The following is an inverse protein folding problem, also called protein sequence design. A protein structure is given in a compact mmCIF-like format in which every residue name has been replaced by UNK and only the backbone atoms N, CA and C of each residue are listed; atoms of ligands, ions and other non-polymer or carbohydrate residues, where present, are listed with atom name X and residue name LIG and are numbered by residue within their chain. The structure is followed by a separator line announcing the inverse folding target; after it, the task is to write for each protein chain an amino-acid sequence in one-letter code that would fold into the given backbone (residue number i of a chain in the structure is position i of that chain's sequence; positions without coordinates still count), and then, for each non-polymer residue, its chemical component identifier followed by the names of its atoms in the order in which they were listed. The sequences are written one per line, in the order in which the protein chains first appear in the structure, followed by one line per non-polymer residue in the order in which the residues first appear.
data_IF_614171505718
#
_entry.id   IF_614171505718
#
_cell.length_a   1.000
_cell.length_b   1.000
_cell.length_c   1.000
_cell.angle_alpha   90.00
_cell.angle_beta   90.00
_cell.angle_gamma   90.00
#
_symmetry.space_group_name_H-M   'P 1'
#
loop_
_entity.id
_entity.type
_entity.pdbx_description
1 polymer ?
#
# COMPACT_ATOMS: atom_id res chain seq x y z
N UNK A 1 58.49 -65.83 46.19
CA UNK A 1 58.92 -65.30 47.27
C UNK A 1 58.52 -63.74 46.80
N UNK A 2 57.15 -63.85 47.57
CA UNK A 2 55.96 -62.77 47.29
C UNK A 2 55.63 -62.10 49.09
N UNK A 3 56.68 -61.76 49.63
CA UNK A 3 56.39 -61.36 50.92
C UNK A 3 57.33 -60.52 51.39
N UNK A 4 57.87 -59.37 50.77
CA UNK A 4 58.05 -57.81 51.21
C UNK A 4 57.20 -56.63 51.27
N UNK A 5 56.13 -56.95 51.21
CA UNK A 5 55.61 -55.15 51.23
C UNK A 5 54.67 -55.15 52.46
N UNK A 6 54.99 -55.18 53.84
CA UNK A 6 54.06 -54.88 54.62
C UNK A 6 54.35 -54.60 56.17
N UNK A 7 55.43 -53.81 55.83
CA UNK A 7 55.75 -53.26 57.44
C UNK A 7 54.82 -52.21 57.67
N UNK A 8 53.97 -52.37 58.55
CA UNK A 8 52.92 -51.23 59.08
C UNK A 8 53.85 -50.11 59.88
N UNK A 9 53.16 -49.19 58.92
CA UNK A 9 53.51 -47.71 59.43
C UNK A 9 52.80 -47.40 60.88
N UNK A 10 53.31 -46.37 62.04
CA UNK A 10 53.05 -46.70 63.40
C UNK A 10 51.62 -45.96 63.03
N UNK A 11 50.88 -46.14 63.84
CA UNK A 11 49.77 -46.24 63.79
C UNK A 11 49.38 -44.73 63.92
N UNK A 12 49.66 -43.74 64.65
CA UNK A 12 49.66 -42.57 64.75
C UNK A 12 49.94 -41.88 63.41
N UNK A 13 50.88 -42.42 62.77
CA UNK A 13 51.19 -41.49 61.26
C UNK A 13 49.83 -41.87 60.33
N UNK A 14 49.40 -43.27 60.86
CA UNK A 14 48.32 -43.58 59.83
C UNK A 14 47.13 -42.63 59.90
N UNK A 15 46.86 -42.63 61.07
CA UNK A 15 45.68 -41.78 61.81
C UNK A 15 45.90 -40.40 60.72
N UNK A 16 46.98 -39.56 61.04
CA UNK A 16 47.30 -38.70 61.04
C UNK A 16 46.77 -38.37 59.21
N UNK A 17 47.30 -38.97 58.46
CA UNK A 17 47.19 -39.02 56.29
C UNK A 17 45.60 -39.06 56.46
N UNK A 18 45.15 -39.96 57.23
CA UNK A 18 43.46 -40.20 57.18
C UNK A 18 42.66 -39.40 57.56
N UNK A 19 43.14 -38.29 58.48
CA UNK A 19 42.80 -37.45 59.19
C UNK A 19 42.96 -36.13 57.95
N UNK A 20 44.06 -36.09 57.98
CA UNK A 20 44.46 -34.96 56.38
C UNK A 20 43.91 -34.89 55.46
N UNK A 21 43.35 -35.89 54.77
CA UNK A 21 42.62 -36.83 53.62
C UNK A 21 41.08 -36.89 53.87
N UNK A 22 40.69 -36.57 55.13
CA UNK A 22 39.12 -36.12 54.83
C UNK A 22 39.06 -34.49 55.17
N UNK A 23 39.98 -34.40 55.91
CA UNK A 23 40.23 -32.54 55.70
C UNK A 23 39.97 -31.92 54.69
N UNK A 24 40.85 -32.75 53.54
CA UNK A 24 40.70 -32.14 52.33
C UNK A 24 39.80 -32.78 51.68
N UNK A 25 39.18 -33.70 51.63
CA UNK A 25 37.85 -34.07 51.06
C UNK A 25 36.67 -33.49 51.47
N UNK A 26 36.64 -32.49 52.66
CA UNK A 26 35.60 -31.85 53.13
C UNK A 26 35.44 -30.26 52.54
N UNK A 27 37.30 -30.07 52.71
CA UNK A 27 37.26 -28.53 51.93
C UNK A 27 37.03 -28.73 50.96
N UNK A 28 37.79 -29.74 50.18
CA UNK A 28 36.82 -29.59 48.73
C UNK A 28 35.58 -29.81 48.18
N UNK A 29 35.39 -30.18 48.96
CA UNK A 29 33.63 -30.64 49.20
C UNK A 29 32.66 -28.90 49.32
N UNK A 30 33.17 -28.62 50.18
CA UNK A 30 32.24 -27.39 50.75
C UNK A 30 32.45 -26.32 49.55
N UNK A 31 34.19 -25.85 48.81
CA UNK A 31 34.65 -24.87 48.04
C UNK A 31 34.07 -25.20 46.84
N UNK A 32 33.52 -26.70 46.66
CA UNK A 32 32.75 -26.92 44.96
C UNK A 32 31.51 -26.35 45.34
N UNK A 33 30.89 -26.64 46.48
CA UNK A 33 29.20 -26.67 46.45
C UNK A 33 29.32 -24.59 46.91
N UNK A 34 29.87 -23.96 47.59
CA UNK A 34 30.05 -22.75 47.02
C UNK A 34 30.32 -22.12 45.66
N UNK A 35 31.39 -22.81 45.20
CA UNK A 35 31.95 -22.50 43.98
C UNK A 35 30.81 -22.33 42.71
N UNK A 36 29.91 -23.69 42.79
CA UNK A 36 28.62 -24.47 41.96
C UNK A 36 27.63 -23.10 42.08
N UNK A 37 27.83 -22.72 43.71
CA UNK A 37 25.85 -21.86 43.42
C UNK A 37 26.90 -20.82 43.59
N UNK A 38 27.71 -20.17 43.47
CA UNK A 38 27.90 -18.47 43.58
C UNK A 38 28.11 -18.62 41.54
N UNK A 39 28.47 -19.71 40.72
CA UNK A 39 28.34 -19.73 39.58
C UNK A 39 27.46 -19.72 38.74
N UNK A 40 25.87 -20.41 39.45
CA UNK A 40 24.78 -20.16 39.48
C UNK A 40 24.06 -19.11 39.48
N UNK A 41 24.64 -18.74 40.62
CA UNK A 41 23.64 -17.32 40.59
C UNK A 41 24.15 -16.30 39.93
N UNK A 42 25.31 -16.60 39.69
CA UNK A 42 25.94 -14.75 38.63
C UNK A 42 25.53 -15.48 37.29
N UNK A 43 25.48 -16.82 36.97
CA UNK A 43 24.57 -17.28 35.35
C UNK A 43 23.51 -16.90 35.41
N UNK A 44 22.46 -17.17 36.38
CA UNK A 44 21.01 -16.51 36.60
C UNK A 44 20.97 -14.92 36.52
N UNK A 45 22.24 -14.39 37.14
CA UNK A 45 21.86 -12.95 36.97
C UNK A 45 22.13 -11.96 35.68
N UNK A 46 23.42 -12.91 35.14
CA UNK A 46 23.77 -12.43 33.53
C UNK A 46 22.43 -12.59 33.01
N UNK A 47 21.97 -14.08 32.71
CA UNK A 47 20.71 -14.48 32.15
C UNK A 47 19.34 -13.35 32.31
N UNK A 48 19.25 -13.10 33.50
CA UNK A 48 18.40 -12.00 34.15
C UNK A 48 18.07 -10.70 32.91
N UNK A 49 19.80 -10.36 33.51
CA UNK A 49 19.91 -8.60 32.86
C UNK A 49 19.99 -8.80 31.44
N UNK A 50 20.70 -10.49 30.58
CA UNK A 50 20.58 -10.20 29.25
C UNK A 50 18.88 -10.08 28.49
N UNK A 51 18.66 -10.93 29.37
CA UNK A 51 16.75 -10.75 29.40
C UNK A 51 16.02 -9.52 29.39
N UNK A 52 16.17 -8.94 30.14
CA UNK A 52 15.85 -7.40 30.64
C UNK A 52 16.27 -6.77 29.37
N UNK A 53 17.50 -6.65 29.11
CA UNK A 53 18.12 -5.17 28.16
C UNK A 53 17.36 -6.08 26.85
N UNK A 54 17.12 -7.48 26.17
CA UNK A 54 16.75 -7.99 24.97
C UNK A 54 14.98 -7.23 25.19
N UNK A 55 14.12 -7.31 26.61
CA UNK A 55 13.21 -6.68 26.58
C UNK A 55 13.24 -5.15 25.80
N UNK A 56 13.93 -4.64 27.29
CA UNK A 56 14.52 -3.09 26.74
C UNK A 56 14.23 -2.31 25.07
N UNK A 57 14.84 -3.33 24.51
CA UNK A 57 15.28 -2.75 23.43
C UNK A 57 14.22 -3.69 22.33
N UNK A 58 13.50 -4.91 22.94
CA UNK A 58 12.48 -4.62 21.22
C UNK A 58 11.51 -3.80 22.17
N UNK A 59 11.19 -3.15 22.91
CA UNK A 59 10.22 -2.03 23.72
C UNK A 59 10.38 -0.79 22.75
N UNK A 60 11.38 -0.49 23.03
CA UNK A 60 11.94 1.10 22.04
C UNK A 60 12.17 0.82 20.71
N UNK A 61 12.44 -0.38 20.21
CA UNK A 61 12.19 -0.99 18.51
C UNK A 61 10.33 -0.63 18.70
N UNK A 62 9.78 -1.03 19.22
CA UNK A 62 8.30 -1.58 18.89
C UNK A 62 7.32 -0.03 19.22
N UNK A 63 8.12 0.64 20.00
CA UNK A 63 7.51 1.99 20.25
C UNK A 63 8.62 2.63 19.24
N UNK A 64 9.39 3.23 18.70
CA UNK A 64 10.10 3.76 17.22
C UNK A 64 9.34 3.18 16.21
N UNK A 65 9.00 1.99 15.73
CA UNK A 65 8.03 1.66 14.96
C UNK A 65 6.53 1.84 14.67
N UNK A 66 5.90 1.94 16.16
CA UNK A 66 4.86 2.62 16.16
C UNK A 66 4.80 3.99 15.47
N UNK A 67 5.97 5.05 16.35
CA UNK A 67 5.49 6.15 15.72
C UNK A 67 5.61 6.64 14.02
N UNK A 68 6.27 5.55 13.19
CA UNK A 68 7.12 5.78 12.06
C UNK A 68 5.72 5.37 11.52
N UNK A 69 4.58 4.10 12.20
CA UNK A 69 3.34 3.97 11.58
C UNK A 69 2.50 5.08 11.74
N UNK A 70 2.43 5.79 12.38
CA UNK A 70 1.78 6.46 12.86
C UNK A 70 1.75 8.09 11.98
N UNK A 71 3.47 8.12 11.58
CA UNK A 71 3.25 9.10 10.83
C UNK A 71 2.76 8.81 9.28
N UNK A 72 3.42 7.94 9.25
CA UNK A 72 3.04 7.28 7.59
C UNK A 72 1.35 7.18 7.77
N UNK A 73 0.36 6.95 8.51
CA UNK A 73 -0.87 6.38 8.42
C UNK A 73 -1.32 8.23 8.57
N UNK A 74 -0.96 9.00 9.18
CA UNK A 74 -1.31 10.67 9.50
C UNK A 74 -1.11 11.37 7.80
N UNK A 75 0.08 10.45 7.20
CA UNK A 75 0.45 11.51 5.75
C UNK A 75 -0.05 10.93 4.98
N UNK A 76 -0.95 9.31 5.32
CA UNK A 76 -1.54 8.87 3.81
C UNK A 76 -3.15 9.64 3.86
N UNK A 77 -3.49 9.82 5.29
CA UNK A 77 -5.11 10.33 5.74
C UNK A 77 -4.86 11.87 4.92
N UNK A 78 -3.66 12.68 5.30
CA UNK A 78 -4.05 13.88 4.95
C UNK A 78 -3.74 13.97 2.95
N UNK A 79 -3.26 13.20 2.86
CA UNK A 79 -3.22 12.71 1.08
C UNK A 79 -4.54 12.30 0.45
N UNK A 80 -5.28 11.49 1.44
CA UNK A 80 -6.53 10.88 1.10
C UNK A 80 -7.69 12.12 1.21
N UNK A 81 -7.27 12.65 2.22
CA UNK A 81 -8.53 13.98 2.26
C UNK A 81 -8.11 15.05 1.17
N UNK A 82 -6.70 15.41 1.14
CA UNK A 82 -6.51 16.55 0.21
C UNK A 82 -7.35 15.93 -1.43
N UNK A 83 -7.26 14.51 -1.65
CA UNK A 83 -7.60 13.71 -3.01
C UNK A 83 -9.30 13.93 -2.99
N UNK A 84 -10.12 13.67 -2.03
CA UNK A 84 -11.53 13.80 -1.37
C UNK A 84 -12.04 15.17 -1.97
N UNK A 85 -11.07 16.38 -1.35
CA UNK A 85 -11.47 17.66 -1.55
C UNK A 85 -11.34 18.21 -3.02
N UNK A 86 -10.36 17.64 -3.93
CA UNK A 86 -10.29 18.06 -4.99
C UNK A 86 -11.16 17.04 -6.06
N UNK A 87 -11.76 15.98 -5.45
CA UNK A 87 -12.94 14.95 -6.20
C UNK A 87 -14.03 15.95 -6.24
N UNK A 88 -14.30 16.63 -4.84
CA UNK A 88 -15.75 16.90 -4.31
C UNK A 88 -16.07 18.74 -5.28
N UNK A 89 -14.68 19.35 -5.11
CA UNK A 89 -14.47 20.21 -6.33
C UNK A 89 -14.38 20.36 -7.82
N UNK A 90 -14.34 19.50 -8.28
CA UNK A 90 -14.32 18.88 -9.47
C UNK A 90 -15.61 18.33 -9.82
N UNK A 91 -16.48 17.97 -8.97
CA UNK A 91 -18.02 17.29 -9.26
C UNK A 91 -18.90 18.87 -9.25
N UNK A 92 -18.55 19.60 -7.84
CA UNK A 92 -19.55 20.87 -8.03
C UNK A 92 -19.24 22.04 -9.27
N UNK A 93 -17.87 21.95 -9.69
CA UNK A 93 -17.80 22.59 -11.12
C UNK A 93 -18.67 21.73 -12.02
N UNK A 94 -18.62 20.91 -12.15
CA UNK A 94 -19.37 20.24 -13.31
C UNK A 94 -20.60 20.16 -13.19
N UNK A 95 -21.51 20.28 -12.39
CA UNK A 95 -23.28 20.19 -12.21
C UNK A 95 -23.86 21.35 -13.24
N UNK A 96 -23.35 22.59 -13.34
CA UNK A 96 -24.17 23.76 -13.85
C UNK A 96 -23.47 23.47 -15.01
N UNK A 97 -22.50 22.77 -15.52
CA UNK A 97 -22.34 22.51 -17.41
C UNK A 97 -23.09 20.80 -17.79
N UNK A 98 -23.29 20.26 -16.68
CA UNK A 98 -24.31 19.30 -16.75
C UNK A 98 -25.91 19.60 -17.13
N UNK A 99 -26.31 20.66 -16.48
CA UNK A 99 -27.29 20.99 -16.41
C UNK A 99 -28.09 21.75 -17.58
N UNK A 100 -26.87 22.37 -18.64
CA UNK A 100 -26.50 23.03 -19.55
C UNK A 100 -26.34 22.51 -20.72
N UNK A 101 -26.24 21.41 -20.46
CA UNK A 101 -25.97 20.48 -21.93
C UNK A 101 -27.54 20.46 -22.93
N UNK A 102 -28.88 20.24 -22.26
CA UNK A 102 -29.68 20.18 -23.04
C UNK A 102 -30.08 21.52 -23.65
N UNK A 103 -29.82 22.56 -23.04
CA UNK A 103 -29.84 23.97 -23.45
C UNK A 103 -29.23 24.17 -24.87
N UNK A 104 -28.06 24.12 -24.70
CA UNK A 104 -26.74 24.49 -25.37
C UNK A 104 -26.91 23.68 -26.81
N UNK A 105 -27.48 22.26 -26.83
CA UNK A 105 -27.55 21.10 -27.98
C UNK A 105 -28.93 21.14 -28.61
N UNK A 106 -29.82 22.22 -28.11
CA UNK A 106 -31.35 21.98 -28.68
C UNK A 106 -31.15 23.52 -29.36
N UNK A 107 -30.97 24.71 -29.19
CA UNK A 107 -31.29 25.81 -29.36
C UNK A 107 -29.74 26.16 -30.12
N UNK A 108 -30.27 27.02 -31.18
CA UNK A 108 -29.06 28.14 -31.72
C UNK A 108 -29.42 29.23 -32.20
N UNK A 109 -28.76 29.85 -32.34
CA UNK A 109 -29.18 31.37 -33.04
C UNK A 109 -28.01 31.72 -34.57
N UNK A 110 -28.73 31.94 -35.29
CA UNK A 110 -28.32 32.62 -36.52
C UNK A 110 -26.93 33.42 -36.66
N UNK A 111 -27.52 34.34 -35.96
CA UNK A 111 -27.37 36.00 -35.92
C UNK A 111 -27.49 36.53 -34.40
N UNK A 112 -26.46 37.57 -33.78
CA UNK A 112 -26.99 37.86 -32.48
C UNK A 112 -28.25 38.29 -32.28
N UNK A 113 -28.87 38.65 -32.90
CA UNK A 113 -30.25 39.77 -32.60
C UNK A 113 -31.16 38.88 -33.15
N UNK A 114 -31.08 37.60 -34.01
CA UNK A 114 -32.02 36.54 -34.27
C UNK A 114 -32.76 35.65 -33.22
N UNK A 115 -33.95 35.33 -33.54
CA UNK A 115 -34.46 34.49 -32.29
C UNK A 115 -34.05 32.91 -32.31
N UNK A 116 -34.24 32.43 -30.93
CA UNK A 116 -33.27 30.84 -30.89
C UNK A 116 -34.42 30.04 -31.99
N UNK A 117 -33.82 29.74 -32.35
CA UNK A 117 -34.68 28.44 -33.67
C UNK A 117 -33.79 26.62 -33.01
N UNK A 118 -34.78 25.56 -33.45
CA UNK A 118 -33.85 24.33 -33.17
C UNK A 118 -32.40 24.25 -34.31
N UNK A 119 -31.66 23.44 -33.19
CA UNK A 119 -30.59 23.24 -34.20
C UNK A 119 -30.59 22.43 -35.25
N UNK A 120 -30.08 22.43 -36.36
CA UNK A 120 -30.23 21.46 -36.89
C UNK A 120 -29.89 19.50 -36.98
N UNK A 121 -30.60 19.00 -37.55
CA UNK A 121 -30.10 17.44 -37.32
C UNK A 121 -28.47 17.51 -37.17
N UNK A 122 -27.67 17.17 -36.59
CA UNK A 122 -26.56 16.33 -36.41
C UNK A 122 -26.70 14.98 -36.22
N UNK A 123 -25.66 14.66 -37.18
CA UNK A 123 -25.59 13.47 -37.36
C UNK A 123 -23.74 12.81 -37.27
N UNK A 124 -23.67 11.98 -36.38
CA UNK A 124 -22.34 11.10 -36.18
C UNK A 124 -22.94 9.79 -37.11
N UNK A 125 -21.91 9.53 -37.60
CA UNK A 125 -21.58 8.30 -38.33
C UNK A 125 -21.20 7.06 -37.45
N UNK A 126 -20.93 6.03 -37.77
CA UNK A 126 -20.37 4.47 -37.25
C UNK A 126 -19.11 5.05 -37.65
N UNK A 127 -18.37 5.07 -38.58
CA UNK A 127 -17.18 5.30 -39.10
C UNK A 127 -16.83 6.55 -38.16
N UNK A 128 -17.29 7.62 -37.73
CA UNK A 128 -16.93 8.86 -37.22
C UNK A 128 -16.77 8.21 -35.60
N UNK A 129 -17.91 7.65 -34.84
CA UNK A 129 -18.10 7.11 -33.50
C UNK A 129 -16.44 6.01 -33.50
N UNK A 130 -16.58 5.30 -34.44
CA UNK A 130 -15.14 4.50 -34.85
C UNK A 130 -14.09 5.22 -34.35
N UNK A 131 -13.46 6.07 -35.26
CA UNK A 131 -12.37 6.87 -35.12
C UNK A 131 -12.52 7.82 -34.01
N UNK A 132 -13.61 8.11 -33.51
CA UNK A 132 -13.51 8.74 -32.14
C UNK A 132 -12.66 7.89 -31.03
N UNK A 133 -13.37 6.94 -30.77
CA UNK A 133 -12.81 6.07 -29.51
C UNK A 133 -11.98 5.10 -29.79
N UNK A 134 -11.27 5.19 -31.42
CA UNK A 134 -9.48 4.62 -31.76
C UNK A 134 -8.56 6.01 -31.61
N UNK A 135 -9.11 7.24 -31.61
CA UNK A 135 -8.39 8.55 -30.92
C UNK A 135 -8.21 8.33 -29.76
N UNK A 136 -9.53 8.02 -28.42
CA UNK A 136 -9.33 8.18 -26.96
C UNK A 136 -8.32 6.72 -26.54
N UNK A 137 -7.82 5.80 -27.67
CA UNK A 137 -7.64 4.76 -27.13
C UNK A 137 -7.86 3.49 -26.82
N UNK A 138 -9.28 3.85 -27.13
CA UNK A 138 -10.40 2.48 -26.92
C UNK A 138 -9.99 1.01 -28.16
N UNK A 139 -9.48 0.27 -27.58
CA UNK A 139 -9.26 -1.06 -28.72
C UNK A 139 -10.84 -1.03 -29.23
N UNK A 140 -11.06 -1.57 -30.33
CA UNK A 140 -11.86 -1.86 -30.97
C UNK A 140 -12.31 -3.32 -30.89
N UNK A 141 -13.79 -3.37 -30.41
CA UNK A 141 -14.40 -4.44 -29.90
C UNK A 141 -14.35 -4.91 -28.46
N UNK A 142 -15.14 -3.96 -27.69
CA UNK A 142 -15.62 -5.06 -26.29
C UNK A 142 -16.74 -5.07 -26.33
N UNK A 143 -16.96 -6.68 -27.25
CA UNK A 143 -17.83 -7.60 -26.85
C UNK A 143 -17.89 -7.57 -25.32
N UNK A 144 -18.97 -6.75 -24.64
CA UNK A 144 -19.67 -7.13 -23.17
C UNK A 144 -20.70 -6.23 -22.77
N UNK A 145 -21.69 -6.89 -22.40
CA UNK A 145 -23.52 -6.66 -22.21
C UNK A 145 -23.24 -5.45 -21.62
N UNK A 146 -23.83 -4.09 -22.09
CA UNK A 146 -24.13 -2.97 -21.83
C UNK A 146 -25.63 -3.81 -21.98
N UNK A 147 -26.38 -3.85 -21.10
CA UNK A 147 -28.24 -4.22 -21.21
C UNK A 147 -28.90 -2.98 -21.40
N UNK A 148 -29.34 -2.95 -23.27
CA UNK A 148 -29.91 -2.22 -23.36
C UNK A 148 -30.02 -1.97 -24.76
N UNK A 149 -30.48 -2.79 -25.48
CA UNK A 149 -31.49 -2.81 -26.76
C UNK A 149 -30.55 -3.27 -28.04
N UNK A 150 -30.93 -4.77 -28.63
CA UNK A 150 -29.59 -5.23 -30.16
C UNK A 150 -29.69 -4.00 -31.14
N UNK A 151 -28.37 -4.35 -31.59
CA UNK A 151 -28.02 -3.73 -32.67
C UNK A 151 -26.01 -3.64 -33.03
N UNK A 152 -26.03 -3.50 -34.07
CA UNK A 152 -25.50 -4.62 -34.89
C UNK A 152 -23.76 -4.64 -34.88
N UNK A 153 -23.35 -5.64 -34.59
CA UNK A 153 -21.79 -6.05 -35.45
C UNK A 153 -20.63 -5.48 -34.99
N UNK A 154 -19.52 -5.89 -35.28
CA UNK A 154 -18.38 -5.62 -34.98
C UNK A 154 -18.09 -4.43 -35.86
N UNK A 155 -17.43 -3.02 -35.32
CA UNK A 155 -17.62 -1.59 -35.31
C UNK A 155 -17.17 -1.80 -37.24
N UNK A 156 -18.13 -0.63 -37.90
CA UNK A 156 -17.94 -1.43 -39.40
C UNK A 156 -16.52 -0.89 -40.32
N UNK A 157 -16.00 -1.67 -40.86
CA UNK A 157 -14.54 -1.88 -41.28
C UNK A 157 -14.86 -0.44 -41.99
N UNK A 158 -13.46 0.09 -41.78
CA UNK A 158 -12.63 1.11 -42.60
C UNK A 158 -13.31 1.19 -44.41
N UNK A 159 -13.79 2.43 -44.60
CA UNK A 159 -14.25 2.18 -46.67
C UNK A 159 -15.33 1.25 -46.61
N UNK A 160 -16.43 1.15 -45.68
CA UNK A 160 -17.13 0.62 -46.34
C UNK A 160 -18.56 1.01 -45.97
N UNK A 161 -19.74 0.93 -46.81
CA UNK A 161 -20.82 1.69 -46.44
C UNK A 161 -21.28 1.80 -45.34
N UNK A 162 -21.48 0.54 -44.93
CA UNK A 162 -21.51 0.31 -43.27
C UNK A 162 -20.75 1.45 -42.34
N UNK A 163 -19.98 2.29 -42.47
CA UNK A 163 -19.50 2.79 -41.50
C UNK A 163 -19.87 4.03 -42.01
N UNK A 164 -20.71 4.75 -42.79
CA UNK A 164 -21.71 5.93 -43.92
C UNK A 164 -23.10 5.48 -42.12
N UNK A 165 -23.51 4.79 -41.73
CA UNK A 165 -24.92 4.49 -41.34
C UNK A 165 -24.89 5.53 -40.13
N UNK A 166 -25.81 5.67 -39.21
CA UNK A 166 -25.88 6.69 -38.48
C UNK A 166 -25.55 5.69 -37.17
N UNK A 167 -24.68 6.44 -36.22
CA UNK A 167 -24.33 5.50 -34.57
C UNK A 167 -25.36 5.78 -33.69
N UNK A 168 -26.29 6.63 -33.73
CA UNK A 168 -27.26 7.01 -32.86
C UNK A 168 -26.59 8.33 -31.70
N UNK A 169 -25.46 8.02 -31.95
CA UNK A 169 -25.38 9.12 -31.11
C UNK A 169 -25.59 10.71 -31.15
N UNK A 170 -25.42 11.37 -29.92
CA UNK A 170 -26.16 12.84 -30.01
C UNK A 170 -25.01 13.83 -29.67
N UNK A 171 -24.88 15.24 -29.95
CA UNK A 171 -24.14 16.17 -29.40
C UNK A 171 -24.08 16.32 -28.13
N UNK A 172 -24.95 16.01 -27.51
CA UNK A 172 -24.92 16.39 -25.97
C UNK A 172 -24.24 15.11 -25.34
N UNK A 173 -24.37 13.81 -26.03
CA UNK A 173 -23.44 12.70 -25.81
C UNK A 173 -21.83 13.13 -25.96
N UNK A 174 -21.58 13.38 -26.63
CA UNK A 174 -20.01 14.16 -27.11
C UNK A 174 -20.02 14.87 -25.80
N UNK A 175 -20.94 16.19 -25.65
CA UNK A 175 -20.24 17.25 -24.43
C UNK A 175 -20.64 16.49 -23.47
N UNK A 176 -21.25 15.16 -23.05
CA UNK A 176 -20.99 14.66 -21.58
C UNK A 176 -19.98 14.23 -21.59
N UNK A 177 -19.65 13.32 -22.77
CA UNK A 177 -18.62 12.68 -22.90
C UNK A 177 -17.38 13.38 -22.47
N UNK A 178 -17.26 14.57 -23.22
CA UNK A 178 -15.98 15.95 -22.98
C UNK A 178 -15.83 16.02 -21.66
N UNK A 179 -16.98 16.65 -21.13
CA UNK A 179 -17.36 16.53 -19.35
C UNK A 179 -16.71 15.70 -18.73
N UNK A 180 -17.30 14.45 -18.84
CA UNK A 180 -16.36 13.51 -17.93
C UNK A 180 -14.79 12.59 -18.19
N UNK A 181 -14.68 12.81 -19.65
CA UNK A 181 -13.10 12.88 -19.71
C UNK A 181 -12.32 14.43 -19.08
N UNK A 182 -13.01 15.24 -19.03
CA UNK A 182 -12.46 16.55 -18.61
C UNK A 182 -12.35 16.81 -17.01
N UNK A 183 -13.06 15.76 -16.78
CA UNK A 183 -13.16 15.50 -14.88
C UNK A 183 -11.87 14.57 -14.79
N UNK A 184 -12.12 13.11 -15.43
CA UNK A 184 -10.99 12.16 -15.23
C UNK A 184 -9.15 13.06 -15.43
N UNK A 185 -8.92 13.20 -16.99
CA UNK A 185 -7.78 13.99 -16.79
C UNK A 185 -7.46 15.12 -15.67
N UNK A 186 -8.05 16.33 -15.40
CA UNK A 186 -7.65 16.84 -14.23
C UNK A 186 -7.68 16.13 -13.42
N UNK A 187 -8.61 15.03 -12.57
CA UNK A 187 -7.84 14.74 -11.51
C UNK A 187 -6.59 13.45 -11.44
N UNK A 188 -6.57 13.22 -12.55
CA UNK A 188 -5.15 12.37 -13.19
C UNK A 188 -3.88 13.38 -12.88
N UNK A 189 -4.15 14.67 -13.87
CA UNK A 189 -3.35 15.62 -13.49
C UNK A 189 -3.02 16.00 -12.01
N UNK A 190 -3.95 16.43 -10.90
CA UNK A 190 -3.62 16.32 -10.12
C UNK A 190 -3.11 15.23 -8.84
N UNK A 191 -3.59 14.17 -9.17
CA UNK A 191 -2.47 13.14 -8.67
C UNK A 191 -1.17 12.86 -8.83
N UNK A 192 -0.91 13.10 -10.40
CA UNK A 192 0.51 13.07 -10.43
C UNK A 192 1.42 13.91 -9.66
N UNK A 193 0.65 15.54 -10.08
CA UNK A 193 1.56 16.73 -9.47
C UNK A 193 1.52 15.72 -7.59
N UNK A 194 0.69 15.77 -7.11
CA UNK A 194 0.86 15.35 -5.83
C UNK A 194 2.18 14.14 -5.75
N UNK A 195 2.21 13.21 -6.75
CA UNK A 195 3.18 12.42 -6.28
C UNK A 195 4.49 12.97 -6.58
N UNK A 196 4.83 13.71 -7.69
CA UNK A 196 5.95 14.45 -7.81
C UNK A 196 6.39 15.34 -6.64
N UNK A 197 4.88 15.96 -6.05
CA UNK A 197 5.93 17.15 -4.98
C UNK A 197 6.07 15.91 -3.65
N UNK A 198 5.46 14.52 -3.57
CA UNK A 198 5.77 13.92 -2.50
C UNK A 198 6.93 13.52 -2.65
N UNK A 199 7.22 12.87 -3.79
CA UNK A 199 8.70 12.41 -4.16
C UNK A 199 9.93 13.39 -3.68
N UNK A 200 9.83 14.78 -4.33
CA UNK A 200 10.24 15.94 -4.28
C UNK A 200 10.69 16.34 -2.86
N UNK A 201 9.75 16.25 -2.18
CA UNK A 201 9.71 16.81 -0.20
C UNK A 201 10.27 15.37 0.40
N UNK A 202 10.54 14.01 -0.01
CA UNK A 202 10.88 13.12 0.49
C UNK A 202 11.88 12.79 0.31
N UNK A 203 13.11 13.38 -0.66
CA UNK A 203 14.59 12.68 -0.37
C UNK A 203 15.28 13.60 0.62
N UNK A 204 15.51 13.07 1.49
CA UNK A 204 16.63 13.41 2.42
C UNK A 204 17.45 14.81 2.58
#
# INVERSE_FOLDING_TARGET
MLERLASPLPSGLTLGLLACMVCAAASGGIAYGFGYRHAEALGAARLSDLKDKHARQASETAEANNVRLQQQVTRANLAEQQMFAVLDRLGTEQQPIQERIPHVTSTYRSEPAAAPEPIPRCVFTVGWLRDYNAALGVPGALAGPVTGSAGPAPWAAPGTDAELLESGVTPADILAHAQDYGRWARSLASQVTGLLTARETGTP
#
